data_IF_408465951806
#
_entry.id   IF_408465951806
#
_cell.length_a   1.000
_cell.length_b   1.000
_cell.length_c   1.000
_cell.angle_alpha   90.00
_cell.angle_beta   90.00
_cell.angle_gamma   90.00
#
_symmetry.space_group_name_H-M   'P 1'
#
loop_
_entity.id
_entity.type
_entity.pdbx_description
1 polymer ?
#
# COMPACT_ATOMS: atom_id res chain seq x y z
N UNK A 1 28.68 -42.95 2.84
CA UNK A 1 28.17 -43.23 1.30
C UNK A 1 26.90 -43.08 1.70
N UNK A 2 25.86 -41.87 1.57
CA UNK A 2 25.25 -41.38 0.60
C UNK A 2 24.89 -39.68 1.02
N UNK A 3 25.41 -38.97 0.83
CA UNK A 3 25.58 -37.54 -0.08
C UNK A 3 23.82 -37.10 -0.78
N UNK A 4 23.82 -35.82 -0.06
CA UNK A 4 23.44 -34.76 -0.46
C UNK A 4 21.60 -34.60 -1.07
N UNK A 5 21.10 -33.67 -0.36
CA UNK A 5 19.35 -33.19 -0.35
C UNK A 5 19.68 -31.52 -0.38
N UNK A 6 19.79 -30.31 -0.94
CA UNK A 6 20.26 -29.17 -0.53
C UNK A 6 18.92 -28.95 -0.86
N UNK A 7 18.06 -27.72 -0.28
CA UNK A 7 16.92 -27.03 -0.33
C UNK A 7 17.36 -26.26 -0.60
N UNK A 8 16.82 -26.08 -1.94
CA UNK A 8 16.90 -24.59 -2.78
C UNK A 8 16.66 -23.08 -2.68
N UNK A 9 17.22 -22.10 -2.10
CA UNK A 9 16.51 -20.94 -1.58
C UNK A 9 15.50 -20.35 -2.85
N UNK A 10 13.81 -20.42 -3.16
CA UNK A 10 13.65 -19.46 -3.34
C UNK A 10 11.47 -19.61 -2.86
N UNK A 11 11.88 -19.95 -1.33
CA UNK A 11 10.71 -19.66 -0.78
C UNK A 11 10.56 -18.19 -0.28
N UNK A 12 10.99 -17.09 -1.07
CA UNK A 12 10.08 -15.71 -0.71
C UNK A 12 9.23 -14.87 -2.27
N UNK A 13 9.35 -16.11 -3.08
CA UNK A 13 8.55 -15.33 -4.08
C UNK A 13 6.93 -16.39 -3.87
N UNK A 14 6.29 -17.04 -3.09
CA UNK A 14 5.38 -17.85 -3.17
C UNK A 14 4.25 -16.91 -3.10
N UNK A 15 4.36 -15.72 -2.32
CA UNK A 15 3.15 -14.82 -2.56
C UNK A 15 3.11 -14.51 -3.51
N UNK A 16 4.28 -13.97 -4.39
CA UNK A 16 4.46 -13.32 -5.62
C UNK A 16 3.76 -14.33 -6.92
N UNK A 17 3.95 -15.96 -7.06
CA UNK A 17 3.46 -16.60 -7.50
C UNK A 17 1.94 -17.07 -7.29
N UNK A 18 1.52 -17.36 -6.03
CA UNK A 18 -0.19 -17.07 -6.08
C UNK A 18 -0.43 -16.05 -6.56
N UNK A 19 -0.30 -15.17 -6.50
CA UNK A 19 -1.11 -13.60 -6.58
C UNK A 19 -0.80 -13.58 -8.29
N UNK A 20 0.16 -13.76 -9.04
CA UNK A 20 0.58 -13.77 -10.42
C UNK A 20 -0.80 -14.62 -10.94
N UNK A 21 -0.71 -15.96 -10.14
CA UNK A 21 -1.20 -16.94 -10.85
C UNK A 21 -2.99 -16.79 -10.40
N UNK A 22 -3.54 -15.97 -9.33
CA UNK A 22 -4.93 -15.75 -9.20
C UNK A 22 -4.96 -14.49 -10.41
N UNK A 23 -4.31 -13.34 -10.60
CA UNK A 23 -4.32 -12.61 -11.66
C UNK A 23 -4.66 -13.18 -12.91
N UNK A 24 -3.76 -13.87 -13.33
CA UNK A 24 -3.39 -14.92 -14.72
C UNK A 24 -4.69 -15.21 -14.73
N UNK A 25 -5.11 -16.16 -13.46
CA UNK A 25 -6.23 -16.99 -13.51
C UNK A 25 -7.71 -15.86 -13.63
N UNK A 26 -7.76 -14.55 -13.13
CA UNK A 26 -8.38 -13.44 -13.36
C UNK A 26 -8.66 -13.44 -14.76
N UNK A 27 -7.66 -13.02 -15.56
CA UNK A 27 -7.52 -12.32 -16.66
C UNK A 27 -7.37 -13.14 -17.85
N UNK A 28 -7.67 -14.31 -17.49
CA UNK A 28 -7.71 -15.74 -18.20
C UNK A 28 -9.35 -15.78 -18.27
N UNK A 29 -10.03 -16.02 -17.28
CA UNK A 29 -11.35 -15.72 -16.46
C UNK A 29 -12.23 -14.93 -17.27
N UNK A 30 -11.85 -13.62 -17.02
CA UNK A 30 -12.39 -12.38 -17.47
C UNK A 30 -12.72 -12.03 -19.01
N UNK A 31 -11.88 -13.41 -19.35
CA UNK A 31 -12.06 -13.47 -21.14
C UNK A 31 -13.25 -14.03 -21.39
N UNK A 32 -14.28 -14.12 -20.87
CA UNK A 32 -15.78 -13.69 -21.32
C UNK A 32 -17.11 -13.53 -20.51
N UNK A 33 -17.09 -12.65 -20.05
CA UNK A 33 -17.88 -11.74 -19.59
C UNK A 33 -18.62 -11.16 -21.46
N UNK A 34 -18.64 -11.80 -22.21
CA UNK A 34 -19.14 -11.60 -23.30
C UNK A 34 -20.18 -11.28 -23.17
N UNK A 35 -21.02 -9.97 -22.74
CA UNK A 35 -22.55 -10.04 -23.05
C UNK A 35 -22.89 -9.08 -22.00
N UNK A 36 -22.45 -8.78 -20.87
CA UNK A 36 -23.14 -7.94 -19.66
C UNK A 36 -22.44 -6.73 -19.82
N UNK A 37 -22.76 -5.90 -19.98
CA UNK A 37 -22.90 -4.58 -20.33
C UNK A 37 -22.15 -4.05 -19.10
N UNK A 38 -21.11 -3.80 -17.93
CA UNK A 38 -21.16 -2.90 -16.86
C UNK A 38 -20.94 -1.61 -16.99
N UNK A 39 -21.85 -1.14 -16.31
CA UNK A 39 -21.77 0.85 -16.29
C UNK A 39 -20.74 1.15 -15.41
N UNK A 40 -19.52 1.99 -15.94
CA UNK A 40 -18.56 2.30 -15.17
C UNK A 40 -18.75 3.66 -15.57
N UNK A 41 -18.20 4.10 -14.04
CA UNK A 41 -18.33 5.57 -13.88
C UNK A 41 -16.23 6.16 -13.53
N UNK A 42 -16.38 7.14 -13.89
CA UNK A 42 -14.54 7.54 -13.25
C UNK A 42 -14.84 8.79 -12.32
N UNK A 43 -14.48 8.56 -11.32
CA UNK A 43 -14.50 9.46 -10.09
C UNK A 43 -13.18 10.23 -9.36
N UNK A 44 -11.97 10.82 -10.59
CA UNK A 44 -10.71 10.97 -9.88
C UNK A 44 -10.64 11.58 -8.52
N UNK A 45 -11.65 12.15 -8.38
CA UNK A 45 -12.11 13.35 -7.17
C UNK A 45 -12.11 12.19 -6.11
N UNK A 46 -12.67 11.39 -5.97
CA UNK A 46 -12.76 10.47 -4.81
C UNK A 46 -11.53 9.07 -5.22
N UNK A 47 -11.11 8.67 -6.10
CA UNK A 47 -10.00 7.38 -6.14
C UNK A 47 -8.60 7.80 -6.38
N UNK A 48 -8.44 9.40 -6.50
CA UNK A 48 -7.40 10.66 -6.55
C UNK A 48 -7.55 11.73 -5.92
N UNK A 49 -7.90 11.42 -4.73
CA UNK A 49 -7.73 12.46 -3.59
C UNK A 49 -6.79 13.27 -3.84
N UNK A 50 -5.63 12.65 -3.36
CA UNK A 50 -4.29 13.40 -3.28
C UNK A 50 -3.82 14.14 -4.22
N UNK A 51 -4.07 14.24 -5.43
CA UNK A 51 -4.01 15.26 -6.31
C UNK A 51 -4.63 16.90 -6.15
N UNK A 52 -5.92 16.16 -5.16
CA UNK A 52 -6.64 17.22 -5.07
C UNK A 52 -6.54 18.02 -3.72
N UNK A 53 -5.43 17.37 -3.21
CA UNK A 53 -5.27 17.88 -1.71
C UNK A 53 -3.78 18.85 -2.14
N UNK A 54 -4.28 19.90 -1.43
CA UNK A 54 -3.63 21.17 -2.31
C UNK A 54 -2.53 21.16 -1.04
N UNK A 55 -2.59 20.73 0.61
CA UNK A 55 -1.80 20.86 2.00
C UNK A 55 -0.50 19.37 1.09
N UNK A 56 -1.29 18.35 0.77
CA UNK A 56 -0.48 17.55 0.36
C UNK A 56 0.54 17.58 -0.66
N UNK A 57 0.04 18.37 -1.55
CA UNK A 57 0.63 18.51 -3.23
C UNK A 57 1.92 19.28 -2.57
N UNK A 58 1.76 20.67 -1.65
CA UNK A 58 2.81 21.45 -1.56
C UNK A 58 3.44 21.05 -0.31
N UNK A 59 3.09 20.48 0.80
CA UNK A 59 4.00 20.06 2.28
C UNK A 59 4.80 18.59 1.03
N UNK A 60 4.43 17.91 0.60
CA UNK A 60 4.95 16.36 0.08
C UNK A 60 5.39 16.30 -1.39
N UNK A 61 4.45 16.20 -2.03
CA UNK A 61 4.76 16.54 -3.56
C UNK A 61 5.55 17.28 -4.18
N UNK A 62 5.68 18.25 -3.66
CA UNK A 62 6.59 19.69 -4.13
C UNK A 62 7.65 19.87 -3.29
N UNK A 63 7.61 19.03 -1.33
CA UNK A 63 8.69 19.51 -0.99
C UNK A 63 9.53 18.21 -1.36
N UNK A 64 10.80 18.71 -1.09
CA UNK A 64 11.87 18.29 -1.86
C UNK A 64 12.70 17.30 -1.09
N UNK A 65 12.15 17.78 0.36
CA UNK A 65 12.59 16.95 2.28
C UNK A 65 11.71 16.08 2.47
N UNK A 66 10.93 16.22 1.71
CA UNK A 66 9.64 14.77 2.40
C UNK A 66 10.05 13.98 2.24
N UNK A 67 11.07 13.42 1.26
CA UNK A 67 11.40 12.20 0.91
C UNK A 67 12.77 11.87 1.53
N UNK A 68 13.41 12.98 2.57
CA UNK A 68 14.79 12.63 2.63
C UNK A 68 15.35 11.53 3.09
N UNK A 69 14.28 10.35 3.91
CA UNK A 69 14.68 9.18 4.21
C UNK A 69 15.04 8.12 2.89
N UNK A 70 14.28 8.33 2.08
CA UNK A 70 14.67 7.63 0.60
C UNK A 70 16.53 8.17 0.29
N UNK A 71 16.29 9.14 0.15
CA UNK A 71 17.74 9.84 -0.63
C UNK A 71 19.13 9.65 0.60
N UNK A 72 18.49 9.87 1.57
CA UNK A 72 19.43 9.10 2.58
C UNK A 72 20.20 7.64 2.61
N UNK A 73 19.16 6.51 2.68
CA UNK A 73 19.36 5.82 2.36
C UNK A 73 19.83 4.86 1.30
N UNK A 74 19.31 5.83 -0.28
CA UNK A 74 20.65 5.60 -1.24
C UNK A 74 21.69 5.91 -1.22
N UNK A 75 22.18 6.04 -0.22
CA UNK A 75 23.94 6.57 -0.05
C UNK A 75 24.25 5.63 1.19
N UNK A 76 23.53 4.76 1.81
CA UNK A 76 23.99 3.94 2.78
C UNK A 76 24.72 3.19 2.37
N UNK A 77 25.52 2.36 3.28
CA UNK A 77 26.23 1.01 3.23
C UNK A 77 25.60 0.07 2.83
N UNK A 78 24.10 -0.15 3.30
CA UNK A 78 23.26 -1.30 2.03
C UNK A 78 22.73 -1.36 0.87
N UNK A 79 23.16 -0.21 0.46
CA UNK A 79 22.98 0.08 -1.03
C UNK A 79 24.09 -0.08 -1.95
N UNK A 80 25.42 0.59 -1.08
CA UNK A 80 26.28 0.15 -1.58
C UNK A 80 26.77 -1.07 -2.05
N UNK A 81 26.27 -2.00 -1.07
CA UNK A 81 27.02 -3.34 -0.92
C UNK A 81 26.41 -4.13 -1.74
N UNK A 82 24.90 -3.94 -2.17
CA UNK A 82 24.03 -4.12 -3.40
C UNK A 82 24.68 -3.86 -4.71
N UNK A 83 25.20 -2.58 -5.05
CA UNK A 83 26.08 -2.24 -5.74
C UNK A 83 27.66 -2.88 -6.47
N UNK A 84 28.16 -2.90 -5.45
CA UNK A 84 29.35 -3.95 -5.41
C UNK A 84 29.00 -5.19 -6.13
N UNK A 85 27.35 -5.76 -5.39
CA UNK A 85 27.58 -7.80 -5.81
C UNK A 85 26.96 -7.56 -7.28
N UNK A 86 26.45 -6.69 -7.77
CA UNK A 86 25.44 -6.09 -8.88
C UNK A 86 27.05 -6.06 -9.91
N UNK A 87 27.58 -5.47 -9.75
CA UNK A 87 29.02 -4.80 -10.55
C UNK A 87 29.78 -6.22 -10.39
N UNK A 88 30.35 -6.79 -9.70
CA UNK A 88 31.06 -8.09 -9.51
C UNK A 88 30.14 -9.39 -10.46
N UNK A 89 28.89 -9.39 -10.07
CA UNK A 89 28.18 -10.49 -11.00
C UNK A 89 28.19 -10.05 -12.69
N UNK A 90 28.12 -8.79 -12.94
CA UNK A 90 28.35 -8.44 -14.42
C UNK A 90 30.25 -8.13 -15.05
N UNK A 91 30.95 -8.38 -13.94
CA UNK A 91 32.27 -8.48 -14.59
C UNK A 91 32.56 -6.81 -14.48
N UNK A 92 31.81 -5.77 -14.31
CA UNK A 92 31.78 -4.03 -14.47
C UNK A 92 33.00 -3.48 -13.52
N UNK A 93 33.35 -2.59 -13.95
CA UNK A 93 33.72 -1.32 -12.30
C UNK A 93 32.92 -1.24 -11.86
N UNK A 94 32.89 -0.76 -10.16
CA UNK A 94 31.36 -0.07 -9.74
C UNK A 94 30.87 1.28 -10.58
N UNK A 95 32.14 2.03 -10.38
CA UNK A 95 31.97 3.62 -11.01
C UNK A 95 30.70 3.39 -12.15
N UNK A 96 30.88 2.41 -12.87
CA UNK A 96 29.29 2.40 -13.94
C UNK A 96 28.05 1.68 -13.41
N UNK A 97 27.96 1.30 -12.26
CA UNK A 97 26.18 0.66 -11.49
C UNK A 97 26.23 2.01 -10.62
N UNK A 98 25.02 3.01 -10.95
CA UNK A 98 24.84 3.72 -9.94
C UNK A 98 23.22 3.15 -9.25
N UNK A 99 23.04 3.37 -7.97
CA UNK A 99 22.05 3.12 -7.34
C UNK A 99 20.48 2.71 -7.59
N UNK A 100 20.38 3.98 -9.01
CA UNK A 100 19.14 4.04 -9.74
C UNK A 100 19.40 2.95 -10.65
N UNK A 101 20.34 2.36 -10.96
CA UNK A 101 20.67 1.31 -12.14
C UNK A 101 19.94 0.23 -11.65
N UNK A 102 20.79 -0.15 -10.25
CA UNK A 102 20.60 -1.18 -9.18
C UNK A 102 18.86 -1.75 -9.28
N UNK A 103 17.96 -0.58 -8.89
CA UNK A 103 16.64 -0.10 -8.89
C UNK A 103 15.99 -0.50 -10.09
N UNK A 104 16.77 -0.15 -11.53
CA UNK A 104 16.15 -0.49 -12.84
C UNK A 104 15.94 -1.60 -12.53
N UNK A 105 17.36 -2.78 -12.38
CA UNK A 105 17.10 -3.69 -12.59
C UNK A 105 16.36 -4.84 -11.86
N UNK A 106 16.29 -4.14 -10.51
CA UNK A 106 15.41 -4.83 -9.45
C UNK A 106 13.78 -4.73 -10.56
N UNK A 107 13.39 -3.52 -10.83
CA UNK A 107 11.81 -3.49 -11.79
C UNK A 107 11.84 -4.03 -12.40
N UNK A 108 12.78 -4.07 -13.41
CA UNK A 108 12.60 -5.26 -14.92
C UNK A 108 12.47 -6.57 -14.61
N UNK A 109 13.27 -7.31 -13.24
CA UNK A 109 12.75 -8.04 -12.92
C UNK A 109 11.71 -8.30 -12.59
N UNK A 110 10.84 -7.69 -11.71
CA UNK A 110 9.64 -7.57 -11.51
C UNK A 110 8.44 -7.41 -12.66
N UNK A 111 8.73 -6.34 -13.35
CA UNK A 111 7.79 -6.19 -14.51
C UNK A 111 7.75 -7.38 -15.82
N UNK A 112 8.82 -8.01 -15.96
CA UNK A 112 8.96 -9.48 -16.92
C UNK A 112 8.49 -10.08 -16.00
N UNK A 113 8.56 -10.52 -14.96
CA UNK A 113 8.19 -11.70 -14.24
C UNK A 113 6.78 -11.35 -14.34
N UNK A 114 6.10 -10.48 -14.25
CA UNK A 114 4.71 -9.88 -14.00
C UNK A 114 3.83 -9.61 -14.85
N UNK A 115 4.53 -9.90 -16.50
CA UNK A 115 4.16 -9.38 -17.65
C UNK A 115 4.12 -10.79 -18.00
N UNK A 116 5.32 -11.92 -18.08
CA UNK A 116 5.56 -12.48 -19.19
C UNK A 116 5.55 -14.17 -18.19
N UNK A 117 5.71 -13.81 -17.17
CA UNK A 117 5.71 -15.30 -15.90
C UNK A 117 7.13 -15.79 -16.14
N UNK A 118 8.11 -14.89 -16.11
CA UNK A 118 9.42 -15.25 -16.86
C UNK A 118 10.47 -14.78 -16.01
N UNK A 119 11.63 -16.02 -15.13
CA UNK A 119 12.62 -15.41 -14.51
C UNK A 119 13.32 -14.78 -15.01
N UNK A 120 13.53 -13.46 -15.60
CA UNK A 120 14.90 -12.36 -16.88
C UNK A 120 16.15 -12.87 -15.63
N UNK A 121 16.82 -12.54 -17.09
CA UNK A 121 18.52 -12.44 -16.40
C UNK A 121 18.48 -11.57 -15.26
N UNK A 122 17.55 -10.29 -15.66
CA UNK A 122 17.57 -8.71 -14.61
C UNK A 122 17.23 -9.90 -13.18
N UNK A 123 16.45 -11.02 -12.68
CA UNK A 123 16.74 -11.27 -11.62
C UNK A 123 17.97 -12.28 -11.37
N UNK A 124 18.37 -12.42 -12.24
CA UNK A 124 20.08 -12.97 -11.78
C UNK A 124 21.09 -12.38 -11.30
N UNK A 125 20.63 -10.72 -11.22
CA UNK A 125 21.61 -9.66 -10.83
C UNK A 125 21.77 -9.57 -9.29
N UNK A 126 20.72 -10.10 -8.60
CA UNK A 126 20.05 -10.04 -7.35
C UNK A 126 20.07 -10.73 -6.79
N UNK A 127 20.11 -11.25 -5.30
CA UNK A 127 19.99 -11.98 -4.30
C UNK A 127 19.15 -11.80 -3.86
N UNK A 128 18.38 -12.72 -2.17
CA UNK A 128 17.72 -12.38 -1.48
C UNK A 128 17.84 -10.71 -0.22
N UNK A 129 18.61 -11.11 -0.10
CA UNK A 129 19.53 -10.18 0.74
C UNK A 129 19.49 -8.19 -0.14
N UNK A 130 19.81 -8.41 -1.33
CA UNK A 130 19.72 -7.28 -2.35
C UNK A 130 18.33 -6.96 -2.52
N UNK A 131 17.58 -7.85 -2.33
CA UNK A 131 16.09 -7.87 -2.87
C UNK A 131 15.60 -7.15 -1.41
N UNK A 132 15.50 -7.63 -0.23
CA UNK A 132 15.65 -7.06 1.48
C UNK A 132 16.01 -5.76 1.21
N UNK A 133 16.53 -5.21 1.11
CA UNK A 133 17.95 -3.68 0.79
C UNK A 133 16.88 -2.47 -0.12
N UNK A 134 16.28 -3.20 -1.32
CA UNK A 134 15.66 -3.25 -2.38
C UNK A 134 14.35 -3.05 -2.06
N UNK A 135 13.73 -3.72 -1.37
CA UNK A 135 12.04 -3.58 -0.51
C UNK A 135 12.01 -2.17 0.20
N UNK A 136 12.64 -2.51 1.50
CA UNK A 136 13.21 -1.45 2.24
C UNK A 136 13.10 -0.22 1.85
N UNK A 137 14.30 -0.08 1.44
CA UNK A 137 13.87 1.28 0.05
C UNK A 137 13.05 1.58 -0.63
N UNK A 138 12.17 0.72 -1.25
CA UNK A 138 10.74 1.33 -1.75
C UNK A 138 9.78 1.57 -0.89
N UNK A 139 9.75 0.61 0.40
CA UNK A 139 8.83 0.78 1.53
C UNK A 139 9.04 2.14 2.58
N UNK A 140 10.44 2.73 2.63
CA UNK A 140 10.89 3.68 2.62
C UNK A 140 9.73 5.15 2.09
N UNK A 141 10.26 4.58 0.90
CA UNK A 141 9.10 6.16 0.15
C UNK A 141 8.01 5.99 0.02
N UNK A 142 7.59 4.49 0.37
CA UNK A 142 5.90 4.53 0.29
C UNK A 142 5.61 5.17 1.64
N UNK A 143 6.26 4.66 2.53
CA UNK A 143 5.90 5.41 3.94
C UNK A 143 5.99 6.98 4.22
N UNK A 144 6.73 7.48 3.45
CA UNK A 144 7.28 8.75 3.38
C UNK A 144 6.36 9.33 2.63
N UNK A 145 6.05 8.81 1.46
CA UNK A 145 5.07 9.27 0.53
C UNK A 145 3.75 9.40 0.78
N UNK A 146 3.48 8.73 1.46
CA UNK A 146 1.59 7.85 0.90
C UNK A 146 0.85 7.33 2.27
N UNK A 147 2.03 7.08 2.82
CA UNK A 147 1.45 6.60 4.97
C UNK A 147 1.67 7.43 5.93
N UNK A 148 2.77 6.77 6.66
CA UNK A 148 3.05 7.13 8.28
C UNK A 148 3.92 8.37 8.68
N UNK A 149 4.26 8.62 7.34
CA UNK A 149 5.34 9.77 7.32
C UNK A 149 5.02 10.67 7.54
N UNK A 150 4.21 11.63 7.00
CA UNK A 150 3.21 12.67 7.15
C UNK A 150 1.74 12.53 7.60
N UNK A 151 1.24 13.37 8.52
CA UNK A 151 -0.06 13.01 8.61
C UNK A 151 -0.95 13.97 7.62
N UNK A 152 -0.42 14.74 6.60
CA UNK A 152 -1.40 14.82 5.50
C UNK A 152 -1.67 13.50 4.87
N UNK A 153 -0.52 13.28 4.36
CA UNK A 153 -0.79 11.62 3.44
C UNK A 153 -1.89 10.59 4.09
N UNK A 154 -2.18 10.33 4.69
CA UNK A 154 -3.38 9.46 5.41
C UNK A 154 -4.75 10.37 5.50
N UNK A 155 -4.79 11.49 5.89
CA UNK A 155 -6.00 12.27 5.94
C UNK A 155 -6.16 12.92 4.61
N UNK A 156 -5.40 13.07 3.62
CA UNK A 156 -5.57 13.32 2.20
C UNK A 156 -6.85 12.02 1.51
N UNK A 157 -7.22 10.69 2.46
CA UNK A 157 -7.76 10.05 2.00
C UNK A 157 -9.07 10.20 2.52
N UNK A 158 -9.59 11.35 3.49
CA UNK A 158 -10.71 11.30 4.24
C UNK A 158 -11.92 11.48 3.53
N UNK A 159 -11.78 11.68 2.39
CA UNK A 159 -13.10 11.83 1.20
C UNK A 159 -13.88 10.37 0.85
N UNK A 160 -12.37 9.65 0.91
CA UNK A 160 -12.48 7.87 0.06
C UNK A 160 -13.26 7.21 1.62
N UNK A 161 -12.44 7.61 2.43
CA UNK A 161 -13.05 6.74 4.25
C UNK A 161 -14.13 7.20 4.66
N UNK A 162 -14.68 8.64 4.00
CA UNK A 162 -16.13 8.77 4.17
C UNK A 162 -17.26 7.97 3.47
N UNK A 163 -16.99 7.86 2.26
CA UNK A 163 -17.92 7.39 0.90
C UNK A 163 -17.29 6.00 1.34
N UNK A 164 -16.94 5.30 1.84
CA UNK A 164 -17.01 3.60 2.25
C UNK A 164 -17.99 3.95 3.39
N UNK A 165 -17.70 4.71 4.33
CA UNK A 165 -18.78 4.19 5.90
C UNK A 165 -19.77 4.50 5.51
N UNK A 166 -20.14 5.82 4.64
CA UNK A 166 -22.02 6.33 4.24
C UNK A 166 -22.24 4.87 3.60
N UNK A 167 -21.59 4.49 2.31
CA UNK A 167 -22.03 2.88 2.13
C UNK A 167 -22.13 1.56 2.92
N UNK A 168 -21.56 2.11 4.22
CA UNK A 168 -21.91 0.46 4.56
C UNK A 168 -22.93 1.20 5.56
N UNK A 169 -23.48 2.31 6.07
CA UNK A 169 -24.63 3.35 6.87
C UNK A 169 -25.83 2.83 6.05
N UNK A 170 -25.63 3.15 4.72
CA UNK A 170 -26.53 2.81 3.64
C UNK A 170 -27.30 1.73 3.56
N UNK A 171 -26.28 0.54 3.32
CA UNK A 171 -26.29 -0.83 3.39
C UNK A 171 -27.05 -1.70 4.17
N UNK A 172 -26.75 -1.46 5.90
CA UNK A 172 -27.14 -1.22 7.12
C UNK A 172 -28.26 -0.87 7.14
N UNK A 173 -28.64 0.38 7.05
CA UNK A 173 -30.12 1.02 6.74
C UNK A 173 -31.13 0.24 6.44
N UNK A 174 -30.76 0.04 4.67
CA UNK A 174 -31.67 -0.57 3.53
C UNK A 174 -31.82 -2.08 3.83
N UNK A 175 -31.37 -2.50 4.63
CA UNK A 175 -31.32 -4.21 5.28
C UNK A 175 -32.55 -3.95 6.30
N UNK A 176 -32.24 -3.20 7.47
CA UNK A 176 -33.24 -2.97 8.50
C UNK A 176 -34.73 -2.46 8.21
N UNK A 177 -34.87 -1.28 7.50
CA UNK A 177 -35.40 -0.44 7.40
C UNK A 177 -36.51 -0.88 5.21
N UNK A 178 -35.29 -1.17 4.17
CA UNK A 178 -36.01 -0.95 3.36
C UNK A 178 -35.63 -2.64 2.59
N UNK A 179 -35.60 -2.29 1.50
CA UNK A 179 -34.77 -3.30 0.42
C UNK A 179 -33.13 -2.79 0.17
N UNK A 180 -32.46 -4.09 -0.14
CA UNK A 180 -30.63 -3.39 -0.60
C UNK A 180 -31.14 -3.63 -1.63
N UNK A 181 -30.77 -2.62 -2.70
CA UNK A 181 -30.55 -2.03 -3.96
C UNK A 181 -29.51 -2.12 -4.55
N UNK A 182 -28.46 -2.18 -3.44
CA UNK A 182 -27.25 -2.34 -3.97
C UNK A 182 -25.93 -3.37 -2.97
N UNK A 183 -26.06 -4.21 -3.63
CA UNK A 183 -25.40 -5.76 -2.31
C UNK A 183 -24.18 -5.40 -2.66
N UNK A 184 -23.51 -4.63 -3.80
CA UNK A 184 -22.08 -5.02 -4.13
C UNK A 184 -21.71 -3.19 -4.92
N UNK A 185 -20.61 -3.17 -4.19
CA UNK A 185 -20.24 -1.67 -4.68
C UNK A 185 -18.15 -1.98 -5.07
N UNK A 186 -18.18 -2.36 -6.36
CA UNK A 186 -16.79 -2.27 -6.72
C UNK A 186 -15.92 -0.45 -6.97
N UNK A 187 -14.36 -0.52 -6.59
CA UNK A 187 -13.43 0.49 -6.64
C UNK A 187 -12.52 -0.09 -6.85
N UNK A 188 -11.95 1.07 -8.49
CA UNK A 188 -10.79 0.08 -8.96
C UNK A 188 -10.27 1.73 -8.69
N UNK A 189 -8.43 1.86 -8.15
CA UNK A 189 -7.68 2.87 -7.77
C UNK A 189 -6.52 2.43 -8.08
N UNK A 190 -5.24 2.91 -7.40
CA UNK A 190 -4.13 2.42 -7.40
C UNK A 190 -3.65 2.03 -5.58
N UNK A 191 -2.50 1.74 -6.28
CA UNK A 191 -1.38 1.78 -4.41
C UNK A 191 -1.47 2.71 -3.81
N UNK A 192 -1.52 4.27 -4.57
CA UNK A 192 -1.23 5.30 -4.36
C UNK A 192 -2.93 5.76 -3.30
N UNK A 193 -3.47 5.01 -3.64
CA UNK A 193 -5.15 5.29 -3.67
C UNK A 193 -5.58 4.58 -1.90
N UNK A 194 -5.07 3.03 -2.34
CA UNK A 194 -5.30 2.20 -0.98
C UNK A 194 -4.38 2.06 0.08
N UNK A 195 -2.60 2.71 0.19
CA UNK A 195 -1.80 3.15 1.39
C UNK A 195 -2.34 4.67 2.07
N UNK A 196 -2.53 5.50 1.79
CA UNK A 196 -3.16 6.52 2.72
C UNK A 196 -4.27 5.69 3.41
N UNK A 197 -5.69 5.25 2.68
CA UNK A 197 -7.27 5.06 3.31
C UNK A 197 -6.46 3.51 4.59
N UNK A 198 -5.60 2.47 4.48
CA UNK A 198 -4.83 1.79 5.52
C UNK A 198 -4.26 2.35 6.60
N UNK A 199 -3.31 3.67 6.55
CA UNK A 199 -2.85 4.25 7.37
C UNK A 199 -3.57 5.20 7.57
N UNK A 200 -4.85 6.13 7.42
CA UNK A 200 -5.96 6.69 8.12
C UNK A 200 -6.35 5.57 9.16
N UNK A 201 -6.67 4.40 8.90
CA UNK A 201 -7.75 3.08 9.67
C UNK A 201 -6.40 2.69 10.79
N UNK A 202 -5.45 3.80 10.22
CA UNK A 202 -4.32 2.85 11.66
C UNK A 202 -3.50 1.27 11.33
N UNK A 203 -3.70 0.97 10.13
CA UNK A 203 -3.06 -0.83 9.89
C UNK A 203 -1.49 -0.39 9.15
N UNK A 204 -0.78 -1.71 9.56
CA UNK A 204 0.82 -1.56 9.42
C UNK A 204 1.29 -0.56 10.05
N UNK A 205 0.95 -0.03 11.28
CA UNK A 205 1.72 1.24 12.02
C UNK A 205 2.97 0.01 12.74
N UNK A 206 3.96 0.40 12.14
CA UNK A 206 5.61 0.05 13.11
C UNK A 206 5.42 0.71 14.80
N UNK A 207 5.81 0.36 15.60
CA UNK A 207 6.41 0.96 16.47
C UNK A 207 7.43 2.47 16.66
N UNK A 208 8.62 1.91 15.91
CA UNK A 208 9.41 2.74 16.08
C UNK A 208 8.78 2.96 14.09
N UNK A 209 8.96 4.46 13.53
CA UNK A 209 9.27 4.94 12.20
C UNK A 209 10.03 4.53 11.34
N UNK A 210 9.83 3.91 10.04
CA UNK A 210 10.88 3.50 8.81
C UNK A 210 11.72 4.63 8.72
N UNK A 211 13.09 4.50 8.74
CA UNK A 211 14.08 5.39 8.35
C UNK A 211 15.38 5.04 7.80
N UNK A 212 16.03 5.58 7.29
CA UNK A 212 17.29 5.17 6.14
C UNK A 212 18.15 4.58 7.32
N UNK A 213 18.23 4.96 8.82
CA UNK A 213 19.32 4.28 9.81
C UNK A 213 19.11 2.61 10.44
N UNK A 214 17.67 2.43 9.82
CA UNK A 214 16.87 1.47 11.12
C UNK A 214 16.92 0.33 10.05
N UNK A 215 17.11 0.22 8.93
CA UNK A 215 17.09 -0.93 8.16
C UNK A 215 17.55 -2.18 9.17
N UNK A 216 18.26 -2.33 9.55
CA UNK A 216 18.63 -3.87 10.55
C UNK A 216 17.64 -3.98 11.65
N UNK A 217 17.10 -3.28 11.84
CA UNK A 217 16.11 -3.46 13.05
C UNK A 217 14.51 -3.42 12.77
N UNK A 218 14.30 -3.58 11.45
CA UNK A 218 13.10 -3.40 10.37
C UNK A 218 12.51 -4.85 9.51
N UNK A 219 13.21 -5.56 9.77
CA UNK A 219 13.25 -6.83 9.05
C UNK A 219 11.78 -7.56 9.57
N UNK A 220 11.28 -7.64 10.51
CA UNK A 220 9.91 -7.68 10.73
C UNK A 220 9.16 -6.44 10.84
N UNK A 221 8.97 -5.78 10.09
CA UNK A 221 8.03 -4.43 10.24
C UNK A 221 6.83 -4.66 9.75
N UNK A 222 6.29 -4.15 10.17
CA UNK A 222 4.56 -4.00 9.46
C UNK A 222 4.06 -3.18 8.63
N UNK A 223 5.03 -2.33 8.31
CA UNK A 223 4.90 -1.44 7.24
C UNK A 223 6.03 -2.33 5.99
N UNK A 224 5.20 -2.97 5.15
CA UNK A 224 5.77 -3.80 4.11
C UNK A 224 4.73 -3.88 2.79
N UNK A 225 4.81 -2.85 1.50
CA UNK A 225 4.29 -2.31 0.80
C UNK A 225 3.84 -3.95 -0.14
N UNK A 226 5.25 -4.38 0.19
CA UNK A 226 5.10 -5.87 -1.05
C UNK A 226 4.24 -7.00 -0.41
N UNK A 227 3.73 -6.75 0.90
CA UNK A 227 2.45 -7.80 1.09
C UNK A 227 1.07 -7.01 1.04
N UNK A 228 1.43 -5.16 1.33
CA UNK A 228 0.14 -4.83 1.92
C UNK A 228 -0.54 -4.34 0.15
N UNK A 229 0.30 -3.80 -0.44
CA UNK A 229 0.35 -3.20 -1.95
C UNK A 229 0.77 -3.97 -2.96
N UNK A 230 0.73 -5.14 -3.53
CA UNK A 230 1.24 -5.81 -4.38
C UNK A 230 0.51 -5.89 -5.67
N UNK A 231 0.49 -6.04 -6.75
CA UNK A 231 -0.12 -5.77 -8.34
C UNK A 231 -1.85 -6.77 -7.85
N UNK A 232 -2.87 -5.91 -8.37
CA UNK A 232 -4.05 -6.35 -7.90
C UNK A 232 -4.71 -6.23 -6.65
N UNK A 233 -3.85 -5.70 -5.21
CA UNK A 233 -3.65 -5.66 -3.86
C UNK A 233 -5.50 -5.11 -4.00
N UNK A 234 -6.37 -6.06 -3.25
CA UNK A 234 -7.47 -5.86 -2.89
C UNK A 234 -8.00 -5.80 -0.99
N UNK A 235 -9.18 -4.93 -1.22
CA UNK A 235 -9.71 -4.21 -0.03
C UNK A 235 -10.85 -4.68 0.44
N UNK A 236 -11.56 -5.17 0.75
CA UNK A 236 -13.30 -6.05 1.01
C UNK A 236 -13.38 -5.71 2.41
N UNK A 237 -14.41 -5.09 2.29
CA UNK A 237 -15.71 -4.68 3.41
C UNK A 237 -16.72 -5.72 3.55
N UNK A 238 -17.21 -6.73 4.55
CA UNK A 238 -18.39 -7.67 4.08
C UNK A 238 -18.90 -7.13 5.47
N UNK A 239 -20.48 -7.03 5.14
CA UNK A 239 -21.21 -6.81 6.09
C UNK A 239 -21.96 -8.35 6.40
N UNK A 240 -22.14 -8.93 7.79
CA UNK A 240 -22.51 -10.17 7.71
C UNK A 240 -23.97 -9.59 8.81
N UNK A 241 -25.19 -10.71 8.19
CA UNK A 241 -26.36 -10.67 9.09
C UNK A 241 -26.05 -11.79 10.18
N UNK A 242 -25.96 -11.73 11.29
CA UNK A 242 -25.76 -12.63 12.36
C UNK A 242 -26.75 -12.56 13.62
N UNK A 243 -26.69 -13.59 14.34
CA UNK A 243 -28.01 -13.59 15.31
C UNK A 243 -27.77 -12.30 16.50
N UNK A 244 -26.86 -11.79 16.07
CA UNK A 244 -26.39 -10.23 17.70
C UNK A 244 -26.25 -9.31 16.67
N UNK A 245 -26.56 -9.25 15.60
CA UNK A 245 -26.47 -8.01 14.57
C UNK A 245 -25.46 -7.77 13.25
N UNK A 246 -25.44 -6.95 12.76
CA UNK A 246 -25.48 -6.68 11.69
C UNK A 246 -23.59 -6.67 12.25
N UNK A 247 -22.58 -7.38 11.24
CA UNK A 247 -20.98 -7.48 11.64
C UNK A 247 -20.37 -7.53 10.49
N UNK A 248 -19.29 -7.04 10.72
CA UNK A 248 -18.31 -5.82 9.63
C UNK A 248 -17.02 -6.95 9.73
N UNK A 249 -16.71 -7.68 8.95
CA UNK A 249 -15.53 -8.59 8.12
C UNK A 249 -14.45 -7.64 7.41
N UNK A 250 -13.59 -7.57 7.29
CA UNK A 250 -12.72 -7.00 6.49
C UNK A 250 -11.37 -7.81 5.85
N UNK A 251 -10.74 -7.54 5.06
CA UNK A 251 -9.96 -8.53 4.27
C UNK A 251 -9.09 -7.51 3.40
N UNK A 252 -7.75 -7.61 3.97
CA UNK A 252 -6.79 -7.25 2.63
C UNK A 252 -5.71 -8.18 2.15
N UNK A 253 -6.19 -8.49 0.76
CA UNK A 253 -5.19 -9.53 -0.19
C UNK A 253 -6.08 -10.98 0.34
N UNK A 254 -7.16 -10.77 0.14
CA UNK A 254 -8.29 -12.06 1.06
C UNK A 254 -7.74 -12.56 1.86
N UNK A 255 -7.39 -12.15 2.75
CA UNK A 255 -6.60 -12.44 4.30
C UNK A 255 -7.34 -11.70 5.31
N UNK A 256 -8.76 -12.39 6.60
CA UNK A 256 -9.15 -11.67 7.07
C UNK A 256 -8.05 -10.77 7.75
N UNK A 257 -8.64 -9.67 8.63
CA UNK A 257 -7.82 -8.88 9.10
C UNK A 257 -8.96 -8.38 10.61
N UNK A 258 -8.22 -8.10 11.29
CA UNK A 258 -8.79 -7.49 12.76
C UNK A 258 -8.54 -5.74 12.82
N UNK A 259 -9.42 -5.12 12.98
CA UNK A 259 -9.19 -3.79 13.34
C UNK A 259 -8.05 -3.72 14.20
N UNK A 260 -7.24 -2.45 14.43
CA UNK A 260 -6.47 -2.02 15.68
C UNK A 260 -7.18 -1.79 16.82
N UNK A 261 -6.72 -2.90 18.01
CA UNK A 261 -7.32 -2.26 18.84
C UNK A 261 -8.91 -2.58 19.01
N UNK A 262 -9.11 -3.79 18.46
CA UNK A 262 -10.32 -4.55 18.12
C UNK A 262 -9.96 -6.05 17.87
N UNK A 263 -10.38 -6.83 19.57
CA UNK A 263 -9.90 -8.11 19.58
C UNK A 263 -10.93 -9.31 18.91
N UNK A 264 -11.35 -9.27 17.59
CA UNK A 264 -12.41 -9.64 17.24
C UNK A 264 -12.43 -9.58 15.49
N UNK A 265 -12.48 -10.85 14.87
CA UNK A 265 -12.38 -11.03 13.20
C UNK A 265 -13.32 -10.48 12.23
N UNK A 266 -14.34 -10.38 13.14
CA UNK A 266 -15.95 -9.71 12.51
C UNK A 266 -16.74 -8.92 13.29
N UNK A 267 -16.32 -8.31 14.18
CA UNK A 267 -17.13 -7.64 14.89
C UNK A 267 -18.10 -6.70 14.90
N UNK A 268 -19.12 -6.51 15.95
CA UNK A 268 -19.78 -5.81 14.96
C UNK A 268 -20.19 -4.19 14.45
N UNK A 269 -21.02 -4.41 13.83
CA UNK A 269 -21.18 -2.83 12.79
C UNK A 269 -20.81 -1.34 13.39
N UNK A 270 -21.86 -1.73 14.58
CA UNK A 270 -21.34 -0.33 15.46
C UNK A 270 -20.39 -0.68 16.33
N UNK A 271 -19.38 -1.49 16.60
CA UNK A 271 -18.36 -1.23 17.48
C UNK A 271 -17.13 -0.68 16.72
N UNK A 272 -17.03 -0.90 15.28
CA UNK A 272 -16.42 -0.52 14.58
C UNK A 272 -16.39 1.06 14.27
N UNK A 273 -17.67 1.31 14.02
CA UNK A 273 -18.36 2.68 13.96
C UNK A 273 -17.89 3.62 15.13
N UNK A 274 -18.02 3.08 16.46
CA UNK A 274 -17.46 3.75 17.66
C UNK A 274 -15.75 4.16 17.66
N UNK A 275 -15.11 2.46 17.10
CA UNK A 275 -13.97 2.55 17.32
C UNK A 275 -13.45 3.93 16.56
N UNK A 276 -14.05 4.36 15.18
CA UNK A 276 -13.33 5.03 14.04
C UNK A 276 -14.29 6.35 14.77
N UNK A 277 -14.55 6.94 15.54
CA UNK A 277 -15.48 8.21 15.57
C UNK A 277 -15.10 9.32 15.57
N UNK A 278 -13.78 9.75 16.17
CA UNK A 278 -13.11 10.34 16.08
C UNK A 278 -12.66 10.95 14.12
N UNK A 279 -12.59 9.90 13.39
CA UNK A 279 -12.37 9.73 11.70
C UNK A 279 -13.72 9.71 11.21
N UNK A 280 -14.77 9.39 11.72
CA UNK A 280 -15.95 9.38 10.95
C UNK A 280 -16.81 11.38 11.36
N UNK A 281 -16.43 11.23 12.57
CA UNK A 281 -16.65 13.10 13.22
C UNK A 281 -15.93 13.83 12.97
N UNK A 282 -14.57 13.90 12.72
CA UNK A 282 -13.38 14.89 12.31
C UNK A 282 -12.68 14.90 10.86
N UNK A 283 -12.88 14.07 10.46
CA UNK A 283 -11.56 14.27 9.11
C UNK A 283 -12.42 14.25 8.06
N UNK A 284 -12.17 15.70 7.70
CA UNK A 284 -12.99 16.87 6.88
C UNK A 284 -11.65 16.81 5.53
N UNK A 285 -11.77 16.41 4.28
CA UNK A 285 -11.10 16.63 3.31
C UNK A 285 -11.00 18.06 3.06
N UNK A 286 -11.65 18.82 3.12
CA UNK A 286 -11.33 20.38 2.58
C UNK A 286 -10.49 21.01 3.65
N UNK A 287 -11.12 20.67 5.03
CA UNK A 287 -10.13 21.91 6.38
C UNK A 287 -8.62 21.08 6.22
N UNK A 288 -8.22 19.44 6.44
CA UNK A 288 -7.25 18.98 5.95
C UNK A 288 -6.27 19.22 5.30
N UNK A 289 -6.62 19.25 3.72
CA UNK A 289 -5.74 19.39 2.66
C UNK A 289 -5.69 21.28 2.60
N UNK A 290 -6.82 22.16 2.97
CA UNK A 290 -6.42 23.61 2.66
C UNK A 290 -4.97 23.83 3.85
N UNK A 291 -4.33 24.72 2.68
CA UNK A 291 -3.35 25.41 3.58
C UNK A 291 -3.06 25.88 4.65
N UNK A 292 -2.06 25.60 5.56
CA UNK A 292 -2.02 26.87 7.16
C UNK A 292 -1.87 28.15 6.37
N UNK A 293 -2.32 29.06 7.10
CA UNK A 293 -2.59 30.22 6.63
C UNK A 293 -1.73 30.96 7.82
N UNK A 294 -0.93 31.88 6.28
CA UNK A 294 0.63 32.60 7.09
C UNK A 294 0.17 33.70 7.62
N UNK A 295 0.35 33.39 8.96
CA UNK A 295 0.47 35.28 9.76
C UNK A 295 1.63 35.97 9.61
N UNK A 296 1.28 36.77 8.86
CA UNK A 296 2.70 37.87 8.40
C UNK A 296 3.28 38.20 9.71
N UNK A 297 4.34 37.84 9.69
CA UNK A 297 5.17 38.22 10.58
C UNK A 297 5.61 39.61 10.62
N UNK A 298 4.91 39.94 12.19
CA UNK A 298 4.89 42.12 12.32
C UNK A 298 6.76 42.15 12.00
N UNK A 299 7.08 42.49 10.42
CA UNK A 299 8.21 42.89 10.58
C UNK A 299 8.53 44.44 11.47
N UNK A 300 9.12 44.34 12.47
CA UNK A 300 8.86 45.39 13.16
C UNK A 300 10.35 46.74 12.71
N UNK A 301 9.77 47.52 12.28
CA UNK A 301 10.68 48.18 11.46
C UNK A 301 11.65 49.32 12.14
#
# INVERSE_FOLDING_TARGET
MITSGSQTPLQLIPNILDEVHSLQRIQCHCATAQGVGFKHYVNDSLMRFFEQCQRYVEDVENNKTALKEVEVFKSSVEMEEVRRRMASRLQIPLSQITTDLVEAAFFLCSYEFAIKSENSPWCNLLDEVDAEVLEYKNDLKQYWKRAYGHDINRKSSCSLFHDLFRRLDQASYDYRFGEVTKAVSIQVGHAETLLPLLSLMGFFRDETPLTAENFSQQHNRKFRTSWMVPYAANLLFVLYECSDGLRLQFFINEKPMTFPKINHSAPLYETVRNHLSDLLDGCDFKKECELPRVRPTKTEL
#
